data_IF_003376738545
#
_entry.id   IF_003376738545
#
_cell.length_a   1.000
_cell.length_b   1.000
_cell.length_c   1.000
_cell.angle_alpha   90.00
_cell.angle_beta   90.00
_cell.angle_gamma   90.00
#
_symmetry.space_group_name_H-M   'P 1'
#
loop_
_entity.id
_entity.type
_entity.pdbx_description
1 polymer ?
#
# COMPACT_ATOMS: atom_id res chain seq x y z
N UNK A 1 -15.81 -3.58 8.18
CA UNK A 1 -15.60 -4.70 8.84
C UNK A 1 -16.72 -3.51 10.04
N UNK A 2 -17.70 -4.14 11.19
CA UNK A 2 -18.73 -2.66 12.16
C UNK A 2 -17.10 -2.10 12.70
N UNK A 3 -16.11 -2.93 13.26
CA UNK A 3 -14.87 -1.69 13.63
C UNK A 3 -14.37 -0.52 12.95
N UNK A 4 -14.29 -0.80 11.45
CA UNK A 4 -13.80 -0.18 10.80
C UNK A 4 -15.24 1.31 10.68
N UNK A 5 -16.26 1.32 10.58
CA UNK A 5 -17.09 1.98 10.78
C UNK A 5 -17.42 3.31 11.53
N UNK A 6 -16.90 2.09 12.93
CA UNK A 6 -16.85 2.58 14.30
C UNK A 6 -15.89 3.65 13.93
N UNK A 7 -14.31 3.33 14.09
CA UNK A 7 -13.43 4.41 14.20
C UNK A 7 -13.81 5.52 12.78
N UNK A 8 -14.46 5.32 11.76
CA UNK A 8 -14.71 6.44 10.69
C UNK A 8 -15.63 7.30 11.45
N UNK A 9 -16.77 6.63 11.98
CA UNK A 9 -17.59 7.98 12.44
C UNK A 9 -16.98 8.75 13.66
N UNK A 10 -16.18 8.01 14.67
CA UNK A 10 -15.11 8.80 15.89
C UNK A 10 -14.61 9.88 15.27
N UNK A 11 -13.84 9.40 14.34
CA UNK A 11 -12.42 10.35 13.52
C UNK A 11 -13.31 11.71 13.03
N UNK A 12 -14.57 11.42 12.21
CA UNK A 12 -15.12 12.46 11.70
C UNK A 12 -16.23 13.47 12.49
N UNK A 13 -16.84 12.62 13.71
CA UNK A 13 -17.42 13.27 14.68
C UNK A 13 -16.56 13.86 15.57
N UNK A 14 -15.13 14.05 16.34
CA UNK A 14 -14.33 14.40 16.53
C UNK A 14 -13.90 15.46 15.80
N UNK A 15 -13.40 15.55 14.30
CA UNK A 15 -13.31 16.55 13.49
C UNK A 15 -14.42 17.96 13.47
N UNK A 16 -15.90 17.18 13.59
CA UNK A 16 -16.44 18.49 13.62
C UNK A 16 -17.06 19.18 15.09
N UNK A 17 -16.73 18.58 15.92
CA UNK A 17 -16.49 18.96 17.19
C UNK A 17 -15.44 19.86 17.31
N UNK A 18 -14.37 19.58 16.83
CA UNK A 18 -12.96 20.73 16.83
C UNK A 18 -13.58 21.64 16.00
N UNK A 19 -13.82 21.30 14.88
CA UNK A 19 -14.61 22.69 13.69
C UNK A 19 -15.36 23.21 14.76
N UNK A 20 -16.68 22.68 15.62
CA UNK A 20 -17.20 23.42 16.07
C UNK A 20 -16.56 24.42 17.29
N UNK A 21 -15.86 23.90 17.82
CA UNK A 21 -14.87 24.64 19.32
C UNK A 21 -13.98 26.09 18.75
N UNK A 22 -13.94 25.34 17.45
CA UNK A 22 -12.81 26.80 16.78
C UNK A 22 -13.47 27.71 16.44
N UNK A 23 -14.71 27.34 15.80
CA UNK A 23 -15.65 28.39 15.04
C UNK A 23 -16.43 29.19 16.27
N UNK A 24 -17.07 28.59 17.13
CA UNK A 24 -17.78 28.57 18.55
C UNK A 24 -16.84 29.86 18.88
N UNK A 25 -15.27 29.78 19.01
CA UNK A 25 -14.29 30.65 20.13
C UNK A 25 -13.69 31.92 19.07
N UNK A 26 -13.61 32.02 17.69
CA UNK A 26 -13.91 32.80 16.89
C UNK A 26 -14.72 33.93 17.32
N UNK A 27 -16.35 33.53 16.92
CA UNK A 27 -17.40 34.12 17.34
C UNK A 27 -17.45 35.09 18.47
N UNK A 28 -16.28 34.43 19.89
CA UNK A 28 -16.97 35.00 20.89
C UNK A 28 -15.56 35.84 20.57
N UNK A 29 -15.19 36.00 20.05
CA UNK A 29 -13.97 37.19 19.92
C UNK A 29 -14.40 38.05 19.40
N UNK A 30 -15.43 38.33 18.23
CA UNK A 30 -15.69 39.27 17.31
C UNK A 30 -17.02 39.65 17.21
N UNK A 31 -17.00 40.70 17.51
CA UNK A 31 -18.24 41.93 17.82
C UNK A 31 -19.78 41.67 17.72
N UNK A 32 -20.28 42.25 17.48
CA UNK A 32 -21.45 41.77 17.11
C UNK A 32 -21.74 43.37 15.87
N UNK A 33 -21.04 44.16 15.99
CA UNK A 33 -20.79 45.69 15.63
C UNK A 33 -19.86 45.17 13.89
N UNK A 34 -18.74 44.03 14.60
CA UNK A 34 -17.90 43.51 13.17
C UNK A 34 -18.27 42.79 11.97
N UNK A 35 -19.56 41.87 13.25
CA UNK A 35 -20.28 40.83 12.10
C UNK A 35 -21.19 41.69 11.00
N UNK A 36 -21.96 42.86 11.71
CA UNK A 36 -23.00 43.74 11.14
C UNK A 36 -22.26 44.40 10.08
N UNK A 37 -21.51 44.80 9.83
CA UNK A 37 -20.87 45.63 9.38
C UNK A 37 -19.34 45.19 8.56
N UNK A 38 -19.10 44.02 8.86
CA UNK A 38 -18.03 43.40 8.24
C UNK A 38 -17.95 43.46 6.81
N UNK A 39 -18.70 43.54 5.93
CA UNK A 39 -19.21 43.48 4.43
C UNK A 39 -19.07 44.60 4.25
N UNK A 40 -18.40 45.66 5.04
CA UNK A 40 -18.05 47.23 4.47
C UNK A 40 -16.30 47.94 4.39
N UNK A 41 -15.84 46.06 4.87
CA UNK A 41 -14.12 46.32 5.12
C UNK A 41 -13.29 46.24 3.42
N UNK A 42 -13.51 47.13 2.54
CA UNK A 42 -13.24 47.69 1.31
C UNK A 42 -11.33 46.94 1.83
N UNK A 43 -11.41 45.81 0.70
CA UNK A 43 -10.14 44.73 1.17
C UNK A 43 -9.12 45.67 0.22
N UNK A 44 -7.94 46.16 0.86
CA UNK A 44 -6.67 46.94 0.14
C UNK A 44 -6.34 46.19 -1.11
N UNK A 45 -6.51 46.90 -1.73
CA UNK A 45 -5.81 46.27 -3.35
C UNK A 45 -4.67 45.48 -2.84
N UNK A 46 -4.70 44.42 -3.81
CA UNK A 46 -3.37 43.50 -3.95
C UNK A 46 -2.16 44.46 -4.17
N UNK A 47 -1.12 44.68 -2.86
CA UNK A 47 -0.57 45.49 -3.20
C UNK A 47 0.99 45.22 -3.55
N UNK A 48 1.46 44.31 -3.98
CA UNK A 48 2.60 43.43 -4.67
C UNK A 48 2.09 42.03 -5.22
N UNK A 49 1.69 42.56 -6.76
CA UNK A 49 0.79 41.27 -7.48
C UNK A 49 2.11 40.48 -7.75
N UNK A 50 3.70 40.72 -8.58
CA UNK A 50 4.74 40.10 -8.54
C UNK A 50 5.00 39.43 -7.08
N UNK A 51 4.65 39.70 -5.82
CA UNK A 51 5.01 38.79 -4.74
C UNK A 51 3.76 37.65 -4.69
N UNK A 52 2.88 37.68 -4.70
CA UNK A 52 1.94 36.97 -5.37
C UNK A 52 2.13 35.64 -6.47
N UNK A 53 2.64 36.15 -7.81
CA UNK A 53 2.95 35.37 -8.78
C UNK A 53 4.31 34.86 -8.44
N UNK A 54 5.43 35.20 -7.39
CA UNK A 54 6.39 34.51 -6.96
C UNK A 54 6.12 33.09 -6.00
N UNK A 55 5.05 33.52 -5.07
CA UNK A 55 4.63 32.66 -4.20
C UNK A 55 3.91 31.61 -4.76
N UNK A 56 3.28 31.74 -5.65
CA UNK A 56 2.68 31.24 -6.71
C UNK A 56 3.46 29.46 -7.43
N UNK A 57 4.44 30.38 -8.03
CA UNK A 57 5.38 29.51 -8.40
C UNK A 57 6.26 28.78 -7.17
N UNK A 58 6.53 29.82 -6.28
CA UNK A 58 7.50 28.76 -4.95
C UNK A 58 6.33 27.12 -5.22
N UNK A 59 5.38 27.73 -4.72
CA UNK A 59 4.50 26.75 -4.13
C UNK A 59 4.33 25.56 -4.98
N UNK A 60 4.08 25.68 -6.53
CA UNK A 60 3.92 24.41 -7.63
C UNK A 60 5.05 23.93 -7.82
N UNK A 61 6.72 24.12 -7.22
CA UNK A 61 7.37 23.58 -7.54
C UNK A 61 7.72 23.20 -6.04
N UNK A 62 7.08 23.51 -4.81
CA UNK A 62 7.11 22.50 -3.85
C UNK A 62 5.86 21.29 -4.00
N UNK A 63 5.06 21.61 -4.49
CA UNK A 63 4.07 20.75 -4.71
C UNK A 63 4.39 19.37 -5.19
N UNK A 64 5.24 19.72 -6.26
CA UNK A 64 5.82 19.07 -7.67
C UNK A 64 7.08 18.52 -6.75
N UNK A 65 8.00 18.87 -5.82
CA UNK A 65 8.94 18.48 -5.43
C UNK A 65 8.28 17.27 -3.98
N UNK A 66 7.19 17.42 -3.82
CA UNK A 66 6.41 16.59 -2.79
C UNK A 66 6.13 15.87 -3.27
N UNK A 67 5.21 15.46 -4.19
CA UNK A 67 4.82 14.51 -5.47
C UNK A 67 6.23 13.32 -6.03
N UNK A 68 7.19 13.97 -5.95
CA UNK A 68 8.05 13.33 -6.50
C UNK A 68 9.02 12.39 -5.47
N UNK A 69 9.01 13.01 -4.24
CA UNK A 69 9.51 12.35 -2.77
C UNK A 69 8.69 11.78 -2.48
N UNK A 70 7.22 11.71 -2.54
CA UNK A 70 6.02 10.59 -1.98
C UNK A 70 6.03 9.55 -3.06
N UNK A 71 6.28 9.84 -4.42
CA UNK A 71 6.40 8.76 -4.93
C UNK A 71 8.03 7.59 -5.29
N UNK A 72 9.09 8.65 -4.80
CA UNK A 72 10.05 7.67 -4.05
C UNK A 72 9.92 7.08 -2.64
N UNK A 73 9.59 7.44 -2.16
CA UNK A 73 9.04 6.82 -0.27
C UNK A 73 7.90 6.11 -0.94
N UNK A 74 7.16 5.87 -1.55
CA UNK A 74 6.17 4.69 -1.62
C UNK A 74 7.23 3.53 -2.15
N UNK A 75 7.69 4.21 -3.43
CA UNK A 75 8.48 2.85 -4.04
C UNK A 75 9.82 2.67 -2.73
N UNK A 76 10.31 3.20 -2.42
CA UNK A 76 11.56 2.51 -0.82
C UNK A 76 10.57 2.25 -0.18
N UNK A 77 9.41 1.91 0.54
CA UNK A 77 8.81 1.63 1.56
C UNK A 77 7.90 -0.11 0.65
N UNK A 78 7.95 0.00 -0.61
CA UNK A 78 7.39 -0.81 -1.28
C UNK A 78 8.98 -2.23 -1.86
N UNK A 79 9.63 -1.43 -1.91
CA UNK A 79 11.18 -1.96 -2.41
C UNK A 79 11.61 -2.38 -0.96
N UNK A 80 12.10 -1.95 -0.07
CA UNK A 80 13.33 -2.22 1.30
C UNK A 80 12.36 -2.29 2.84
N UNK A 81 10.95 -1.75 2.60
CA UNK A 81 10.94 -1.69 4.02
C UNK A 81 10.92 -1.16 4.84
N UNK A 82 11.75 0.11 4.29
CA UNK A 82 12.72 1.04 4.86
C UNK A 82 11.85 2.67 5.35
N UNK A 83 10.71 2.68 4.57
CA UNK A 83 10.03 3.77 4.38
C UNK A 83 10.00 4.26 6.10
N UNK A 84 10.16 5.43 6.76
CA UNK A 84 9.61 6.01 7.91
C UNK A 84 8.63 7.06 7.88
N UNK A 85 7.45 5.96 8.34
CA UNK A 85 5.82 6.67 8.08
C UNK A 85 6.02 8.29 8.72
N UNK A 86 6.84 8.48 9.82
CA UNK A 86 7.00 10.37 10.73
C UNK A 86 7.88 10.86 8.89
N UNK A 87 8.25 10.17 8.21
CA UNK A 87 9.13 10.82 6.56
C UNK A 87 7.85 11.23 5.58
N UNK A 88 7.01 10.53 5.83
CA UNK A 88 5.71 10.43 4.89
C UNK A 88 4.81 11.38 5.04
N UNK A 89 4.65 11.30 6.82
CA UNK A 89 3.76 12.48 7.27
C UNK A 89 3.94 13.63 7.24
N UNK A 90 5.38 13.86 7.29
CA UNK A 90 6.05 15.41 7.11
C UNK A 90 5.83 15.44 5.67
N UNK A 91 6.17 15.20 4.76
CA UNK A 91 5.76 15.12 3.00
C UNK A 91 4.62 15.48 2.91
N UNK A 92 3.22 14.98 3.38
CA UNK A 92 2.17 15.49 3.47
C UNK A 92 2.07 16.07 3.91
N UNK A 93 1.96 16.93 5.20
CA UNK A 93 2.28 18.25 5.74
C UNK A 93 2.44 19.16 5.10
N UNK A 94 3.83 19.00 4.43
CA UNK A 94 4.36 20.36 3.49
C UNK A 94 3.51 20.30 2.19
N UNK A 95 3.04 19.15 1.61
CA UNK A 95 2.24 19.17 0.33
C UNK A 95 0.95 20.01 0.68
N UNK A 96 0.07 19.62 1.79
CA UNK A 96 -1.04 20.53 2.07
C UNK A 96 -0.64 22.00 2.33
N UNK A 97 0.40 22.02 2.78
CA UNK A 97 0.37 23.95 3.29
C UNK A 97 0.49 24.39 1.59
N UNK A 98 1.41 23.58 0.85
CA UNK A 98 1.88 24.45 -0.43
C UNK A 98 0.64 24.45 -1.12
N UNK A 99 -0.23 23.62 -1.20
CA UNK A 99 -1.77 23.38 -1.64
C UNK A 99 -2.14 24.54 -1.12
N UNK A 100 -2.85 24.74 0.09
CA UNK A 100 -3.34 25.91 0.12
C UNK A 100 -2.45 27.52 0.17
N UNK A 101 -1.15 27.58 0.15
CA UNK A 101 -0.60 28.86 0.17
C UNK A 101 -0.38 29.06 -1.61
N UNK A 102 -0.62 27.62 -2.48
CA UNK A 102 -0.85 28.02 -3.99
C UNK A 102 -2.65 28.53 -4.43
N UNK A 103 -3.53 27.99 -3.53
CA UNK A 103 -5.14 28.16 -3.60
C UNK A 103 -4.92 30.10 -3.33
N UNK A 104 -4.05 30.52 -2.42
CA UNK A 104 -4.28 31.90 -1.61
C UNK A 104 -3.81 32.80 -2.49
N UNK A 105 -2.88 32.51 -3.14
CA UNK A 105 -1.72 32.68 -4.57
C UNK A 105 -2.61 33.09 -6.05
N UNK A 106 -2.75 31.46 -6.01
CA UNK A 106 -4.05 31.98 -7.14
C UNK A 106 -5.24 32.73 -7.34
N UNK A 107 -6.06 32.85 -5.81
CA UNK A 107 -6.77 33.76 -5.97
C UNK A 107 -6.44 34.93 -5.67
N UNK A 108 -5.15 35.59 -5.42
CA UNK A 108 -4.85 36.99 -4.92
C UNK A 108 -4.44 37.30 -6.44
N UNK A 109 -3.85 36.49 -7.53
CA UNK A 109 -3.17 36.78 -8.94
C UNK A 109 -4.49 36.56 -9.85
N UNK A 110 -5.54 36.37 -9.71
CA UNK A 110 -6.83 35.81 -10.42
C UNK A 110 -7.30 37.41 -10.22
N UNK A 111 -7.43 37.66 -8.67
CA UNK A 111 -8.44 39.08 -8.39
C UNK A 111 -7.69 40.20 -9.07
N UNK A 112 -6.25 40.05 -9.00
CA UNK A 112 -5.32 41.49 -9.56
C UNK A 112 -5.46 41.32 -11.26
N UNK A 113 -5.29 40.28 -11.81
CA UNK A 113 -5.39 40.37 -13.23
C UNK A 113 -6.93 40.84 -13.74
N UNK A 114 -8.14 40.06 -12.96
CA UNK A 114 -9.67 40.58 -13.36
C UNK A 114 -9.54 42.35 -13.36
N UNK A 115 -9.13 42.45 -12.48
CA UNK A 115 -9.17 44.09 -12.27
C UNK A 115 -8.50 44.77 -12.93
N UNK A 116 -7.32 44.36 -13.43
CA UNK A 116 -6.37 44.84 -14.35
C UNK A 116 -6.61 45.13 -15.76
N UNK A 117 -7.32 44.58 -16.45
CA UNK A 117 -7.86 43.90 -17.54
C UNK A 117 -9.10 45.26 -17.65
N UNK A 118 -8.69 45.91 -18.70
CA UNK A 118 -9.59 47.29 -18.93
C UNK A 118 -10.89 46.73 -19.77
N UNK A 119 -10.52 45.54 -20.35
CA UNK A 119 -12.10 45.28 -21.24
C UNK A 119 -13.31 45.03 -20.04
N UNK A 120 -12.74 44.71 -19.22
CA UNK A 120 -13.64 43.76 -17.99
C UNK A 120 -14.19 45.23 -17.03
N UNK A 121 -13.50 46.04 -17.16
CA UNK A 121 -13.59 46.99 -16.08
C UNK A 121 -14.38 48.50 -16.73
N UNK A 122 -14.50 48.28 -18.26
CA UNK A 122 -15.46 49.54 -18.96
C UNK A 122 -16.74 49.31 -18.97
N UNK A 123 -17.42 48.11 -18.94
CA UNK A 123 -19.04 47.56 -19.31
C UNK A 123 -19.59 47.76 -17.73
N UNK A 124 -20.59 48.83 -17.52
CA UNK A 124 -21.56 48.83 -16.68
C UNK A 124 -21.79 48.64 -14.86
N UNK A 125 -22.33 47.51 -14.82
CA UNK A 125 -22.33 46.29 -13.62
C UNK A 125 -21.73 45.63 -13.23
N UNK A 126 -20.83 45.34 -14.49
CA UNK A 126 -19.69 44.10 -14.02
C UNK A 126 -18.96 44.86 -13.10
N UNK A 127 -18.46 45.82 -12.68
CA UNK A 127 -17.54 45.99 -11.53
C UNK A 127 -17.96 45.92 -10.55
N UNK A 128 -19.40 45.93 -10.39
CA UNK A 128 -19.76 45.96 -9.17
C UNK A 128 -19.55 44.38 -8.55
N UNK A 129 -19.85 43.56 -9.88
CA UNK A 129 -20.16 41.70 -9.66
C UNK A 129 -18.47 41.73 -9.81
N UNK A 130 -17.92 42.33 -10.19
CA UNK A 130 -16.06 41.78 -9.94
C UNK A 130 -15.63 42.20 -8.57
N UNK A 131 -16.10 43.82 -8.09
CA UNK A 131 -15.67 43.98 -6.63
C UNK A 131 -16.11 43.03 -5.70
N UNK A 132 -17.18 42.57 -5.76
CA UNK A 132 -18.34 41.78 -4.79
C UNK A 132 -17.44 40.11 -4.81
N UNK A 133 -17.07 39.42 -6.40
CA UNK A 133 -16.41 38.12 -6.38
C UNK A 133 -15.51 38.80 -5.89
N UNK A 134 -14.77 39.36 -6.01
CA UNK A 134 -13.26 39.83 -5.91
C UNK A 134 -13.05 39.74 -4.05
N UNK A 135 -13.83 40.24 -3.19
CA UNK A 135 -14.13 39.86 -1.88
C UNK A 135 -14.54 39.15 -1.38
N UNK A 136 -15.27 38.32 -2.44
CA UNK A 136 -15.92 37.07 -1.64
C UNK A 136 -14.31 35.60 -2.10
N UNK A 137 -13.90 35.96 -3.03
CA UNK A 137 -12.72 35.07 -3.37
C UNK A 137 -11.56 34.95 -2.54
N UNK A 138 -11.40 36.76 -2.44
CA UNK A 138 -10.04 36.70 -1.35
C UNK A 138 -10.65 36.55 0.02
N UNK A 139 -11.67 36.50 0.89
CA UNK A 139 -12.11 35.95 2.14
C UNK A 139 -12.06 34.94 2.26
N UNK A 140 -12.56 34.12 1.35
CA UNK A 140 -12.45 32.87 1.32
C UNK A 140 -11.56 31.93 0.65
N UNK A 141 -10.44 31.72 0.45
CA UNK A 141 -9.42 31.58 -0.65
C UNK A 141 -8.21 30.59 0.37
N UNK A 142 -8.68 30.39 1.89
CA UNK A 142 -8.25 29.85 2.73
C UNK A 142 -9.21 28.20 2.59
N UNK A 143 -10.32 28.83 2.67
CA UNK A 143 -11.51 27.50 2.87
C UNK A 143 -11.52 27.35 1.18
N UNK A 144 -11.23 27.94 -0.02
CA UNK A 144 -11.13 26.98 -1.45
C UNK A 144 -9.80 26.36 -1.23
N UNK A 145 -8.38 26.56 -0.21
CA UNK A 145 -7.37 25.73 -0.31
C UNK A 145 -7.60 24.44 0.30
N UNK A 146 -7.78 24.64 1.40
CA UNK A 146 -8.42 23.37 2.14
C UNK A 146 -9.49 22.59 1.43
N UNK A 147 -10.40 23.27 1.02
CA UNK A 147 -11.47 21.85 0.61
C UNK A 147 -10.79 21.15 -0.81
N UNK A 148 -9.94 21.95 -1.71
CA UNK A 148 -8.96 21.70 -2.38
C UNK A 148 -7.86 20.29 -1.99
N UNK A 149 -7.25 20.62 -1.01
CA UNK A 149 -6.44 19.69 -0.69
C UNK A 149 -7.47 18.33 0.14
N UNK A 150 -8.29 18.80 0.74
CA UNK A 150 -9.37 17.91 0.38
C UNK A 150 -9.71 16.80 -0.25
N UNK A 151 -10.10 17.17 -1.17
CA UNK A 151 -10.32 16.70 -2.12
C UNK A 151 -9.30 15.46 -3.09
N UNK A 152 -8.50 16.61 -2.94
CA UNK A 152 -6.77 16.02 -3.88
C UNK A 152 -6.64 14.78 -2.93
N UNK A 153 -6.13 14.86 -1.68
CA UNK A 153 -5.87 14.24 -0.45
C UNK A 153 -7.25 12.65 -0.60
N UNK A 154 -8.52 12.93 -0.97
CA UNK A 154 -9.58 11.97 -1.25
C UNK A 154 -9.39 11.40 -2.00
N UNK A 155 -8.94 11.52 -3.16
CA UNK A 155 -8.73 11.05 -4.95
C UNK A 155 -7.49 10.46 -5.02
N UNK A 156 -6.57 10.94 -3.73
CA UNK A 156 -5.28 9.91 -3.77
C UNK A 156 -5.59 8.46 -3.09
N UNK A 157 -5.70 8.69 -2.14
CA UNK A 157 -6.45 7.85 -1.25
C UNK A 157 -7.45 6.75 -1.63
N UNK A 158 -8.24 6.91 -2.21
CA UNK A 158 -9.25 6.41 -3.02
C UNK A 158 -8.66 5.52 -4.23
N UNK A 159 -7.54 6.08 -4.86
CA UNK A 159 -6.70 5.54 -5.78
C UNK A 159 -5.56 4.29 -5.54
N UNK A 160 -5.29 4.68 -4.32
CA UNK A 160 -3.84 4.00 -3.62
C UNK A 160 -4.95 3.03 -2.80
N UNK A 161 -5.85 3.03 -2.67
CA UNK A 161 -6.99 2.20 -1.79
C UNK A 161 -6.98 1.04 -2.91
N UNK A 162 -7.48 1.51 -4.44
CA UNK A 162 -7.53 0.41 -5.38
C UNK A 162 -6.01 -0.16 -5.73
N UNK A 163 -5.04 0.33 -5.57
CA UNK A 163 -4.12 0.12 -6.20
C UNK A 163 -3.18 -1.58 -5.37
N UNK A 164 -3.70 -1.04 -3.51
CA UNK A 164 -3.49 -1.85 -2.92
C UNK A 164 -4.31 -3.39 -2.95
N UNK A 165 -5.73 -2.55 -3.00
CA UNK A 165 -6.49 -3.84 -3.10
C UNK A 165 -6.20 -4.32 -4.28
N UNK A 166 -5.56 -4.24 -5.33
CA UNK A 166 -5.55 -5.25 -6.44
C UNK A 166 -4.23 -5.63 -6.46
N UNK A 167 -3.40 -5.09 -6.01
CA UNK A 167 -1.95 -5.56 -5.81
C UNK A 167 -1.92 -6.96 -4.76
N UNK A 168 -3.08 -6.99 -3.63
CA UNK A 168 -3.40 -7.67 -2.45
C UNK A 168 -3.67 -9.41 -3.14
N UNK A 169 -4.71 -8.47 -4.00
CA UNK A 169 -5.84 -9.75 -4.99
C UNK A 169 -4.42 -10.83 -5.60
N UNK A 170 -4.04 -9.86 -6.60
CA UNK A 170 -2.85 -10.49 -7.23
C UNK A 170 -1.80 -11.62 -6.83
N UNK A 171 -1.26 -10.78 -5.80
CA UNK A 171 -0.39 -11.48 -4.94
C UNK A 171 -1.61 -13.03 -3.79
N UNK A 172 -2.36 -12.56 -3.59
CA UNK A 172 -3.32 -13.66 -3.09
C UNK A 172 -3.49 -14.71 -3.99
N UNK A 173 -3.44 -14.55 -4.87
CA UNK A 173 -4.35 -15.39 -6.10
C UNK A 173 -2.40 -16.32 -6.39
N UNK A 174 -1.75 -15.37 -6.93
CA UNK A 174 -0.15 -16.12 -6.99
C UNK A 174 0.23 -17.13 -6.34
N UNK A 175 0.04 -16.76 -4.37
CA UNK A 175 0.46 -17.21 -3.88
C UNK A 175 -0.19 -18.25 -3.20
N UNK A 176 -2.33 -18.59 -3.61
CA UNK A 176 -2.55 -19.84 -3.13
C UNK A 176 -3.63 -19.26 -4.25
N UNK A 177 -3.44 -20.30 -5.20
CA UNK A 177 -4.09 -20.71 -6.25
C UNK A 177 -5.22 -21.72 -6.63
N UNK A 178 -5.25 -22.00 -5.36
CA UNK A 178 -6.08 -23.17 -4.94
C UNK A 178 -7.79 -22.33 -4.10
N UNK A 179 -8.44 -23.09 -3.89
CA UNK A 179 -9.78 -23.00 -3.83
C UNK A 179 -9.51 -22.14 -1.80
N UNK A 180 -9.41 -23.62 -1.62
CA UNK A 180 -8.51 -23.59 0.12
C UNK A 180 -7.37 -23.95 0.29
N UNK A 181 -6.56 -23.48 1.32
CA UNK A 181 -5.01 -24.20 1.51
C UNK A 181 -5.23 -23.96 3.11
N UNK A 182 -5.07 -25.14 3.57
CA UNK A 182 -4.40 -25.37 5.45
C UNK A 182 -3.06 -25.24 5.20
N UNK A 183 -2.74 -24.80 6.73
CA UNK A 183 -1.79 -24.50 6.51
C UNK A 183 -1.63 -25.08 8.02
N UNK A 184 -0.62 -25.79 8.18
CA UNK A 184 0.01 -26.29 10.25
C UNK A 184 1.36 -25.53 9.95
N UNK A 185 2.03 -24.38 10.67
CA UNK A 185 2.84 -24.24 11.07
C UNK A 185 3.52 -24.84 12.14
N UNK A 186 4.68 -25.13 12.24
CA UNK A 186 5.56 -25.75 12.75
C UNK A 186 6.52 -24.97 13.42
N UNK A 187 7.07 -23.59 12.72
CA UNK A 187 8.53 -23.11 13.13
C UNK A 187 7.93 -21.97 14.16
N UNK A 188 7.12 -21.74 14.29
CA UNK A 188 6.77 -20.79 15.39
C UNK A 188 6.18 -21.54 16.68
N UNK A 189 6.74 -22.44 17.41
CA UNK A 189 6.72 -23.41 18.12
C UNK A 189 7.38 -22.27 19.25
N UNK A 190 5.91 -22.26 20.17
CA UNK A 190 6.45 -21.18 21.29
C UNK A 190 5.63 -20.03 21.50
N UNK A 191 4.49 -19.71 20.34
CA UNK A 191 3.53 -19.32 20.60
C UNK A 191 2.75 -20.60 20.22
N UNK A 192 1.97 -20.86 21.58
CA UNK A 192 0.47 -21.60 21.39
C UNK A 192 -0.02 -21.08 20.50
N UNK A 193 -0.27 -22.02 19.54
CA UNK A 193 -1.59 -21.36 18.66
C UNK A 193 -2.76 -22.28 19.37
N UNK A 194 -2.97 -21.25 20.55
CA UNK A 194 -4.10 -21.50 21.25
C UNK A 194 -5.17 -22.04 19.91
N UNK A 195 -5.68 -21.63 19.07
CA UNK A 195 -6.21 -21.81 17.79
C UNK A 195 -6.09 -22.41 16.66
N UNK A 196 -5.05 -23.17 17.05
CA UNK A 196 -4.78 -24.10 15.95
C UNK A 196 -6.12 -25.00 15.45
N UNK A 197 -6.86 -25.23 14.04
CA UNK A 197 -7.90 -26.12 14.10
C UNK A 197 -7.22 -27.57 13.43
N UNK A 198 -7.77 -28.31 14.26
CA UNK A 198 -6.72 -29.63 13.40
C UNK A 198 -7.09 -29.85 12.15
N UNK A 199 -6.46 -30.71 11.25
CA UNK A 199 -7.08 -30.75 9.40
C UNK A 199 -8.26 -31.58 9.33
N UNK A 200 -8.51 -32.40 10.31
CA UNK A 200 -9.80 -33.09 9.94
C UNK A 200 -10.62 -32.27 10.32
N UNK A 201 -11.16 -31.48 11.10
CA UNK A 201 -12.18 -30.17 11.53
C UNK A 201 -12.13 -29.14 10.75
N UNK A 202 -10.72 -28.92 10.00
CA UNK A 202 -10.83 -27.96 8.77
C UNK A 202 -11.22 -28.56 7.83
N UNK A 203 -11.22 -29.62 7.54
CA UNK A 203 -11.68 -30.66 6.55
C UNK A 203 -13.63 -30.44 6.43
N UNK A 204 -13.56 -30.82 7.76
CA UNK A 204 -15.51 -31.16 7.63
C UNK A 204 -15.77 -30.04 7.80
N UNK A 205 -15.24 -28.92 8.12
CA UNK A 205 -15.94 -27.24 7.95
C UNK A 205 -15.78 -27.44 6.62
N UNK A 206 -14.90 -27.44 5.51
CA UNK A 206 -15.04 -26.93 4.03
C UNK A 206 -16.44 -27.97 3.75
N UNK A 207 -16.24 -29.34 4.08
CA UNK A 207 -17.28 -30.27 3.25
C UNK A 207 -18.49 -29.50 3.93
N UNK A 208 -18.85 -28.99 4.96
CA UNK A 208 -20.15 -28.70 4.79
C UNK A 208 -20.67 -26.80 4.10
N UNK A 209 -19.77 -27.08 3.37
CA UNK A 209 -19.97 -25.87 2.86
C UNK A 209 -19.83 -26.00 1.02
N UNK A 210 -19.00 -27.05 0.63
CA UNK A 210 -18.84 -27.48 -0.66
C UNK A 210 -17.74 -28.84 -0.41
N UNK A 211 -18.19 -29.39 -1.53
CA UNK A 211 -17.46 -30.61 -1.83
C UNK A 211 -15.91 -30.54 -1.93
N UNK A 212 -15.37 -31.32 -1.28
CA UNK A 212 -13.65 -31.57 -2.05
C UNK A 212 -13.44 -32.43 -3.18
N UNK A 213 -13.12 -31.72 -4.21
CA UNK A 213 -12.78 -32.63 -5.68
C UNK A 213 -11.48 -33.25 -5.35
N UNK A 214 -10.51 -32.65 -4.49
CA UNK A 214 -8.91 -32.78 -4.68
C UNK A 214 -8.79 -32.11 -3.74
N UNK A 215 -7.77 -33.20 -2.94
CA UNK A 215 -6.63 -33.01 -2.30
C UNK A 215 -4.95 -32.91 -2.18
N UNK A 216 -4.21 -32.10 -2.34
CA UNK A 216 -2.46 -32.12 -2.70
C UNK A 216 -2.09 -31.73 -1.21
N UNK A 217 -1.30 -32.62 -0.29
CA UNK A 217 -0.67 -32.23 0.70
C UNK A 217 0.90 -32.15 -0.13
N UNK A 218 1.39 -31.27 0.43
CA UNK A 218 2.07 -30.80 0.42
C UNK A 218 3.70 -30.37 1.65
N UNK A 219 4.43 -30.53 1.79
CA UNK A 219 5.76 -30.18 2.63
C UNK A 219 6.54 -28.91 2.52
N UNK A 220 6.91 -28.19 3.35
CA UNK A 220 7.99 -27.38 3.16
C UNK A 220 9.43 -27.60 4.09
N UNK A 221 10.27 -27.69 3.34
CA UNK A 221 11.49 -28.03 4.61
C UNK A 221 12.30 -26.80 5.06
N UNK A 222 13.40 -26.71 5.94
CA UNK A 222 14.42 -26.05 5.93
C UNK A 222 15.86 -26.79 6.25
N UNK A 223 16.98 -26.55 6.48
CA UNK A 223 18.16 -26.48 6.60
C UNK A 223 18.55 -25.85 7.69
N UNK A 224 17.69 -25.03 8.18
CA UNK A 224 18.12 -24.20 9.59
C UNK A 224 18.90 -23.13 9.25
N UNK A 225 19.56 -23.11 7.91
CA UNK A 225 20.41 -22.23 7.30
C UNK A 225 19.84 -20.82 6.29
N UNK A 226 20.59 -19.75 6.28
CA UNK A 226 20.40 -19.05 5.69
C UNK A 226 21.08 -18.36 3.60
N UNK A 227 21.43 -19.31 3.60
CA UNK A 227 22.13 -19.51 2.61
C UNK A 227 21.99 -18.73 1.40
N UNK A 228 20.44 -19.18 0.63
CA UNK A 228 20.20 -17.78 0.34
C UNK A 228 19.09 -16.84 0.50
N UNK A 229 18.77 -16.91 1.90
CA UNK A 229 18.72 -15.07 2.04
C UNK A 229 19.46 -14.17 2.49
N UNK A 230 20.28 -14.75 2.68
CA UNK A 230 21.71 -13.89 3.14
C UNK A 230 22.05 -13.19 1.68
N UNK A 231 21.95 -13.93 0.71
CA UNK A 231 22.03 -12.94 -0.82
C UNK A 231 20.79 -11.78 -1.46
N UNK A 232 20.26 -12.16 -0.97
CA UNK A 232 18.88 -11.33 -0.74
C UNK A 232 19.06 -10.14 -0.57
N UNK A 233 18.41 -9.12 -1.25
CA UNK A 233 18.33 -7.60 -0.60
C UNK A 233 18.24 -7.33 0.89
N UNK A 234 17.20 -8.52 1.24
CA UNK A 234 16.42 -8.56 2.42
C UNK A 234 17.36 -8.93 3.56
N UNK A 235 18.20 -9.43 3.37
CA UNK A 235 19.41 -10.03 4.58
C UNK A 235 20.25 -8.51 5.44
N UNK A 236 20.29 -7.43 4.61
CA UNK A 236 20.27 -6.09 5.61
C UNK A 236 19.46 -5.53 6.15
N UNK A 237 18.11 -5.84 5.87
CA UNK A 237 17.10 -5.90 6.53
C UNK A 237 16.52 -6.09 8.31
N UNK A 238 17.61 -5.51 9.24
CA UNK A 238 17.97 -6.14 10.72
C UNK A 238 15.80 -6.55 11.07
N UNK A 239 14.94 -6.39 10.66
CA UNK A 239 13.82 -7.13 11.62
C UNK A 239 12.84 -7.90 11.25
N UNK A 240 13.72 -8.96 10.43
CA UNK A 240 13.22 -10.71 10.15
C UNK A 240 14.24 -11.44 10.90
N UNK A 241 14.22 -11.06 12.18
CA UNK A 241 15.04 -12.34 12.93
C UNK A 241 14.53 -13.24 13.21
N UNK A 242 14.52 -14.39 12.24
CA UNK A 242 13.97 -15.84 12.18
C UNK A 242 13.85 -16.33 11.02
N UNK A 243 13.69 -15.10 9.95
CA UNK A 243 13.65 -16.14 8.58
C UNK A 243 14.73 -17.14 8.03
N UNK A 244 14.70 -18.26 7.35
CA UNK A 244 15.25 -19.24 7.21
C UNK A 244 15.11 -19.58 5.60
N UNK A 245 15.77 -20.45 5.07
CA UNK A 245 16.01 -21.14 3.74
C UNK A 245 15.10 -22.06 3.62
N UNK A 246 13.40 -21.33 3.14
CA UNK A 246 12.93 -22.38 2.57
C UNK A 246 12.70 -23.34 1.99
N UNK A 247 12.28 -25.06 1.69
CA UNK A 247 12.82 -25.88 0.86
C UNK A 247 11.31 -26.25 0.07
N UNK A 248 11.31 -26.93 -0.77
CA UNK A 248 9.88 -27.63 -1.33
C UNK A 248 10.25 -28.99 -2.78
N UNK A 249 10.05 -30.40 -2.25
CA UNK A 249 10.56 -31.20 -3.38
C UNK A 249 9.98 -31.15 -4.23
N UNK A 250 10.78 -30.97 -5.74
CA UNK A 250 10.29 -31.11 -6.95
C UNK A 250 8.93 -31.91 -7.07
N UNK A 251 8.24 -33.23 -6.37
CA UNK A 251 7.65 -33.89 -6.62
C UNK A 251 6.25 -33.29 -6.40
N UNK A 252 6.80 -32.43 -4.41
CA UNK A 252 5.07 -31.96 -4.30
C UNK A 252 5.18 -31.13 -5.22
N UNK A 253 5.93 -29.77 -5.29
CA UNK A 253 6.31 -28.62 -6.49
C UNK A 253 4.81 -28.97 -7.77
N UNK A 254 5.74 -30.06 -8.19
CA UNK A 254 4.97 -30.92 -9.79
C UNK A 254 3.51 -30.93 -9.36
N UNK A 255 3.44 -31.98 -8.32
CA UNK A 255 1.82 -32.36 -8.37
C UNK A 255 0.68 -30.93 -7.41
N UNK A 256 1.45 -29.68 -7.21
CA UNK A 256 0.34 -28.69 -7.08
C UNK A 256 1.06 -27.78 -8.57
N UNK A 257 1.59 -27.29 -9.16
CA UNK A 257 1.63 -27.02 -10.53
C UNK A 257 0.85 -27.57 -11.86
N UNK A 258 1.05 -28.54 -11.99
CA UNK A 258 0.42 -29.53 -12.92
C UNK A 258 -0.87 -29.37 -13.15
N UNK A 259 -1.87 -29.28 -12.25
CA UNK A 259 -3.08 -29.14 -12.02
C UNK A 259 -3.32 -28.01 -12.86
N UNK A 260 -2.77 -26.80 -12.37
CA UNK A 260 -2.63 -25.19 -13.00
C UNK A 260 -2.29 -25.09 -13.99
N UNK A 261 -1.71 -25.89 -14.58
CA UNK A 261 -1.43 -26.15 -16.71
C UNK A 261 0.10 -25.75 -16.48
N UNK A 262 0.66 -25.76 -15.68
CA UNK A 262 2.24 -25.49 -15.62
C UNK A 262 3.30 -26.61 -15.92
N UNK A 263 3.96 -26.47 -16.78
CA UNK A 263 5.31 -27.21 -17.23
C UNK A 263 5.78 -27.92 -16.03
N UNK A 264 5.96 -29.22 -16.05
CA UNK A 264 7.00 -30.03 -14.95
C UNK A 264 8.73 -29.88 -14.72
N UNK A 265 8.46 -29.65 -13.44
CA UNK A 265 10.02 -29.42 -13.21
C UNK A 265 10.81 -30.69 -12.53
N UNK A 266 11.95 -30.39 -13.42
CA UNK A 266 12.81 -31.73 -13.21
C UNK A 266 14.39 -31.30 -12.88
N UNK A 267 14.64 -31.55 -11.71
CA UNK A 267 15.68 -31.35 -11.10
C UNK A 267 16.52 -32.48 -11.06
N UNK A 268 18.04 -32.47 -10.84
CA UNK A 268 19.02 -33.89 -10.48
C UNK A 268 19.89 -33.35 -9.43
N UNK A 269 21.05 -32.13 -9.78
CA UNK A 269 22.22 -31.88 -8.76
C UNK A 269 21.74 -29.93 -8.84
N UNK A 270 20.88 -29.74 -8.96
CA UNK A 270 20.23 -28.64 -9.02
C UNK A 270 18.72 -27.78 -8.03
N UNK A 271 18.69 -26.52 -8.12
CA UNK A 271 17.50 -25.87 -7.59
C UNK A 271 17.40 -24.51 -8.05
N UNK A 272 15.84 -24.57 -8.40
CA UNK A 272 15.20 -23.29 -8.76
C UNK A 272 14.85 -22.62 -8.00
N UNK A 273 14.85 -21.45 -8.14
CA UNK A 273 14.19 -20.37 -6.78
C UNK A 273 12.87 -19.41 -7.37
N UNK A 274 11.87 -20.18 -6.90
CA UNK A 274 10.00 -19.78 -7.17
C UNK A 274 10.19 -18.31 -6.49
N UNK A 275 10.13 -17.45 -6.85
CA UNK A 275 9.36 -15.91 -6.21
C UNK A 275 8.22 -15.45 -6.41
N UNK A 276 6.86 -14.60 -5.90
CA UNK A 276 6.05 -13.48 -6.28
C UNK A 276 7.07 -12.01 -6.13
N UNK A 277 7.98 -11.86 -5.98
CA UNK A 277 8.82 -10.55 -5.76
C UNK A 277 9.53 -10.63 -6.40
N UNK A 278 9.77 -9.89 -7.21
CA UNK A 278 10.80 -9.42 -8.36
C UNK A 278 12.12 -9.39 -8.20
N UNK A 279 12.15 -8.45 -6.62
CA UNK A 279 13.70 -8.17 -5.94
C UNK A 279 14.04 -9.09 -6.17
N UNK A 280 13.62 -10.75 -5.72
CA UNK A 280 14.44 -11.94 -5.83
C UNK A 280 15.20 -11.70 -7.11
N UNK A 281 14.67 -11.77 -8.44
CA UNK A 281 15.12 -11.98 -9.47
C UNK A 281 16.60 -10.93 -10.00
N UNK A 282 16.22 -10.18 -8.79
CA UNK A 282 17.60 -8.72 -9.00
C UNK A 282 18.59 -9.35 -8.58
N UNK A 283 19.04 -10.76 -7.77
CA UNK A 283 19.80 -10.96 -7.00
C UNK A 283 20.83 -12.06 -7.30
N UNK A 284 22.08 -11.90 -8.07
CA UNK A 284 22.64 -12.97 -8.82
C UNK A 284 23.18 -14.33 -7.73
N UNK A 285 22.29 -15.23 -8.12
CA UNK A 285 22.22 -16.91 -7.37
C UNK A 285 23.65 -17.57 -7.69
N UNK A 286 24.14 -17.20 -8.85
CA UNK A 286 24.74 -17.81 -9.89
C UNK A 286 26.36 -18.40 -9.07
N UNK A 287 26.59 -17.84 -8.31
CA UNK A 287 27.31 -18.62 -7.25
C UNK A 287 26.59 -19.05 -5.89
N UNK A 288 25.81 -19.46 -5.72
CA UNK A 288 25.01 -19.91 -4.37
C UNK A 288 24.90 -21.08 -4.52
N UNK A 289 25.72 -22.18 -3.61
CA UNK A 289 25.57 -23.10 -3.87
C UNK A 289 25.32 -24.13 -2.55
N UNK A 290 24.51 -24.78 -2.21
CA UNK A 290 24.27 -25.24 -0.72
C UNK A 290 24.66 -26.81 -0.96
N UNK A 291 24.91 -27.25 0.03
CA UNK A 291 25.44 -28.74 0.64
C UNK A 291 24.05 -29.24 1.41
N UNK A 292 23.96 -30.62 1.35
CA UNK A 292 22.89 -31.20 1.60
C UNK A 292 22.98 -32.68 1.14
N UNK A 293 22.77 -33.49 2.48
CA UNK A 293 23.09 -34.86 2.48
C UNK A 293 24.52 -35.43 2.07
N UNK A 294 25.14 -34.71 2.17
CA UNK A 294 26.66 -34.76 1.11
C UNK A 294 27.26 -34.98 -0.52
N UNK A 295 25.41 -33.89 -0.97
CA UNK A 295 25.60 -33.53 -2.19
C UNK A 295 25.54 -31.84 -2.19
N UNK A 296 26.17 -30.90 -3.22
CA UNK A 296 26.18 -29.72 -3.25
C UNK A 296 25.15 -29.65 -4.64
N UNK A 297 24.29 -29.13 -4.49
CA UNK A 297 23.24 -28.15 -5.39
C UNK A 297 23.70 -27.02 -5.86
N UNK A 298 23.32 -26.69 -7.38
CA UNK A 298 23.88 -25.64 -7.92
C UNK A 298 22.56 -25.13 -8.40
N UNK A 299 22.52 -23.01 -8.50
CA UNK A 299 21.63 -22.74 -8.92
C UNK A 299 21.64 -23.19 -10.67
N UNK A 300 19.88 -23.14 -10.91
CA UNK A 300 19.47 -23.62 -12.35
C UNK A 300 19.01 -21.88 -12.89
N UNK A 301 18.22 -21.68 -11.79
CA UNK A 301 17.54 -20.09 -12.48
C UNK A 301 16.38 -19.68 -11.31
N UNK A 302 16.00 -18.74 -11.74
CA UNK A 302 14.79 -17.87 -11.18
C UNK A 302 13.49 -17.48 -11.77
N UNK A 303 12.31 -18.06 -11.34
CA UNK A 303 11.05 -17.73 -11.75
C UNK A 303 10.36 -17.19 -11.12
N UNK A 304 9.20 -16.15 -11.80
CA UNK A 304 8.55 -15.57 -11.23
C UNK A 304 6.71 -16.25 -12.28
N UNK A 305 6.92 -17.14 -12.78
CA UNK A 305 6.17 -17.48 -13.49
C UNK A 305 5.10 -18.91 -13.30
N UNK A 306 5.53 -19.17 -11.76
CA UNK A 306 4.67 -20.33 -10.86
C UNK A 306 4.50 -19.64 -9.36
N UNK A 307 2.69 -19.94 -9.18
CA UNK A 307 2.82 -19.90 -7.42
C UNK A 307 3.44 -20.24 -6.62
N UNK A 308 3.83 -19.60 -5.37
CA UNK A 308 4.29 -19.75 -4.29
C UNK A 308 3.82 -20.79 -3.79
N UNK A 309 2.49 -21.34 -3.08
CA UNK A 309 1.91 -21.69 -3.19
C UNK A 309 1.29 -21.88 -1.24
N UNK A 310 2.27 -20.64 -0.84
CA UNK A 310 2.75 -21.05 0.78
C UNK A 310 3.15 -18.92 0.84
N UNK A 311 2.97 -18.49 2.14
CA UNK A 311 3.18 -17.18 2.36
C UNK A 311 4.62 -16.68 2.65
N UNK A 312 5.51 -17.14 2.17
CA UNK A 312 6.74 -16.74 1.77
C UNK A 312 7.31 -16.25 0.87
N UNK A 313 8.19 -14.98 0.72
CA UNK A 313 8.44 -14.40 -0.55
C UNK A 313 9.04 -15.33 -1.54
N UNK A 314 9.53 -16.02 -1.50
CA UNK A 314 10.52 -17.16 -2.39
C UNK A 314 11.02 -18.58 -1.36
N UNK A 315 11.07 -19.70 -2.17
CA UNK A 315 11.62 -20.87 -1.80
C UNK A 315 12.41 -21.53 -2.73
N UNK A 316 13.22 -22.49 -2.71
CA UNK A 316 13.88 -23.01 -3.67
C UNK A 316 13.64 -24.51 -3.72
N UNK A 317 13.06 -24.77 -5.04
CA UNK A 317 12.34 -26.07 -5.33
C UNK A 317 13.24 -26.93 -5.72
N UNK A 318 13.93 -27.99 -5.01
CA UNK A 318 15.17 -29.08 -5.28
C UNK A 318 14.31 -30.68 -5.25
N UNK A 319 15.43 -31.00 -5.81
CA UNK A 319 15.19 -32.76 -5.88
C UNK A 319 14.44 -33.36 -4.57
N UNK A 320 13.44 -34.36 -4.80
CA UNK A 320 12.95 -34.80 -3.44
C UNK A 320 14.09 -35.87 -2.44
N UNK A 321 15.18 -36.37 -3.10
CA UNK A 321 16.44 -36.93 -2.16
C UNK A 321 16.99 -35.77 -1.52
N UNK A 322 16.76 -34.38 -1.51
CA UNK A 322 17.59 -33.71 -0.98
C UNK A 322 17.05 -33.00 0.12
N UNK A 323 15.27 -33.47 0.51
CA UNK A 323 14.92 -32.98 1.28
C UNK A 323 14.58 -33.63 2.83
N UNK A 324 15.63 -35.21 2.28
CA UNK A 324 15.81 -36.40 3.04
C UNK A 324 16.10 -36.16 4.82
N UNK A 325 17.13 -35.12 4.92
CA UNK A 325 17.89 -34.51 5.86
C UNK A 325 17.72 -33.16 6.58
N UNK A 326 16.43 -32.91 5.46
CA UNK A 326 16.18 -31.39 6.54
C UNK A 326 14.61 -31.57 7.24
N UNK A 327 14.88 -30.67 8.31
CA UNK A 327 13.37 -30.07 8.77
C UNK A 327 12.07 -30.00 8.16
N UNK A 328 11.55 -30.57 8.52
CA UNK A 328 9.74 -30.27 8.39
C UNK A 328 9.25 -29.30 9.21
N UNK A 329 8.83 -27.81 8.39
CA UNK A 329 8.17 -26.52 8.76
C UNK A 329 7.17 -26.26 8.94
N UNK A 330 6.90 -26.70 7.60
CA UNK A 330 4.93 -26.23 6.96
C UNK A 330 4.82 -27.35 6.52
N UNK A 331 3.74 -27.60 6.99
CA UNK A 331 2.69 -28.84 6.28
C UNK A 331 1.34 -28.15 5.81
N UNK A 332 1.37 -28.50 4.62
CA UNK A 332 -0.18 -27.67 4.26
C UNK A 332 -0.66 -28.45 2.97
N UNK A 333 -2.34 -28.50 3.30
CA UNK A 333 -2.88 -29.38 2.23
C UNK A 333 -3.63 -27.96 1.26
N UNK A 334 -3.71 -28.31 -0.21
CA UNK A 334 -4.50 -27.43 -0.91
C UNK A 334 -5.55 -28.44 -1.40
N UNK A 335 -6.94 -27.75 -1.57
CA UNK A 335 -8.06 -28.34 -1.89
C UNK A 335 -8.27 -27.52 -3.14
N UNK A 336 -8.83 -28.40 -3.79
CA UNK A 336 -9.58 -28.07 -5.21
C UNK A 336 -11.17 -28.46 -4.72
N UNK A 337 -12.40 -27.23 -5.05
CA UNK A 337 -14.08 -27.78 -4.28
C UNK A 337 -14.28 -27.27 -5.64
N UNK A 338 -15.38 -28.06 -4.93
CA UNK A 338 -16.93 -27.87 -6.58
C UNK A 338 -17.06 -26.66 -6.31
N UNK A 339 -17.28 -26.12 -7.61
CA UNK A 339 -17.88 -24.66 -8.22
C UNK A 339 -19.25 -24.42 -7.36
N UNK A 340 -19.60 -23.50 -6.51
CA UNK A 340 -20.53 -22.90 -5.90
C UNK A 340 -20.55 -21.33 -5.66
N UNK A 341 -21.48 -20.79 -6.00
CA UNK A 341 -21.44 -19.38 -6.21
C UNK A 341 -21.22 -18.94 -4.46
N UNK A 342 -20.23 -18.37 -4.38
CA UNK A 342 -19.93 -17.54 -3.09
C UNK A 342 -21.32 -16.67 -2.98
N UNK A 343 -22.70 -17.12 -2.13
CA UNK A 343 -23.56 -16.65 -1.10
C UNK A 343 -22.87 -16.35 -0.28
N UNK A 344 -22.56 -14.52 -0.05
CA UNK A 344 -21.29 -13.77 0.59
C UNK A 344 -22.57 -14.25 1.97
N UNK A 345 -21.35 -14.36 3.03
CA UNK A 345 -21.77 -14.08 4.69
C UNK A 345 -21.40 -12.76 4.62
#
# INVERSE_FOLDING_TARGET
SLQGLRITVAVVAGIFVTALLVSSGYLRKVSIHDLLHGEKKVEKAVRHPVCWACVMLAAVTVVVGCLVSMSGQIEALIRESRGSAGSLITVMGMFALALMLFHVALTKSVVFLLLRCRQFRIRGSRTFVLRQLSGSLSSNALMHGSLAFLLTFAVIWVNLSFIIKGGQAEMLERSYPYDATYCEDRFFEGREQENAIPLAECERRIEKYRAILKKIPYQLYTTGRRELYEHTCWSKDVGYAGLVDFFMPAGDFNALSEPLGYEKVTLVDEYLIVSIDGRVGMTDFSSVTFAEAGKTYRFRGYTEEYPTFCRTYFFAVVPDEAVASMEKVLFSVAYDLEDGAYDGM
#
